data_IF_254737865927
#
_entry.id   IF_254737865927
#
_cell.length_a   1.000
_cell.length_b   1.000
_cell.length_c   1.000
_cell.angle_alpha   90.00
_cell.angle_beta   90.00
_cell.angle_gamma   90.00
#
_symmetry.space_group_name_H-M   'P 1'
#
loop_
_entity.id
_entity.type
_entity.pdbx_description
1 polymer ?
#
# COMPACT_ATOMS: atom_id res chain seq x y z
N UNK A 1 39.12 3.76 -35.42
CA UNK A 1 37.99 4.42 -34.57
C UNK A 1 36.89 3.37 -33.72
N UNK A 2 37.00 3.19 -32.42
CA UNK A 2 36.40 1.88 -31.79
C UNK A 2 35.21 3.00 -31.74
N UNK A 3 34.15 1.63 -32.50
CA UNK A 3 32.59 2.04 -31.72
C UNK A 3 32.75 1.24 -30.29
N UNK A 4 32.95 1.85 -29.13
CA UNK A 4 32.79 1.77 -27.77
C UNK A 4 31.07 0.86 -27.69
N UNK A 5 30.90 -0.11 -27.54
CA UNK A 5 29.44 -1.16 -27.82
C UNK A 5 29.72 -0.19 -26.58
N UNK A 6 28.53 0.53 -26.03
CA UNK A 6 28.04 0.73 -24.72
C UNK A 6 27.11 -0.38 -24.50
N UNK A 7 27.74 -1.23 -23.32
CA UNK A 7 27.19 -2.00 -22.44
C UNK A 7 25.38 -2.17 -22.28
N UNK A 8 24.03 -2.73 -23.12
CA UNK A 8 23.17 -2.70 -22.91
C UNK A 8 22.67 -2.67 -21.53
N UNK A 9 21.56 -1.81 -20.84
CA UNK A 9 21.64 -1.40 -19.26
C UNK A 9 20.84 -3.39 -19.36
N UNK A 10 20.97 -3.87 -18.06
CA UNK A 10 20.50 -4.69 -17.41
C UNK A 10 18.83 -4.21 -16.47
N UNK A 11 17.84 -5.11 -16.34
CA UNK A 11 16.76 -4.60 -15.68
C UNK A 11 16.89 -4.29 -14.46
N UNK A 12 17.77 -4.61 -13.51
CA UNK A 12 18.53 -3.76 -12.54
C UNK A 12 18.73 -2.38 -12.11
N UNK A 13 19.14 -1.94 -13.84
CA UNK A 13 19.69 -0.88 -13.63
C UNK A 13 18.83 -0.10 -14.37
N UNK A 14 18.04 -0.47 -15.32
CA UNK A 14 16.68 0.37 -15.64
C UNK A 14 15.83 0.63 -14.77
N UNK A 15 15.57 -0.31 -13.63
CA UNK A 15 14.73 -0.40 -12.26
C UNK A 15 15.22 0.65 -11.79
N UNK A 16 16.93 0.78 -11.24
CA UNK A 16 17.48 1.71 -10.36
C UNK A 16 16.93 3.19 -11.35
N UNK A 17 17.56 3.77 -12.50
CA UNK A 17 16.96 4.89 -13.08
C UNK A 17 15.43 5.24 -12.58
N UNK A 18 14.73 4.21 -12.76
CA UNK A 18 13.45 4.70 -12.50
C UNK A 18 13.03 4.91 -11.10
N UNK A 19 14.08 4.32 -10.16
CA UNK A 19 13.92 5.35 -8.69
C UNK A 19 14.36 6.42 -8.90
N UNK A 20 15.73 6.89 -9.65
CA UNK A 20 16.34 7.87 -9.45
C UNK A 20 15.28 9.23 -9.77
N UNK A 21 14.72 9.20 -11.21
CA UNK A 21 13.52 9.96 -11.65
C UNK A 21 12.13 9.81 -10.96
N UNK A 22 11.95 9.05 -10.07
CA UNK A 22 10.81 9.09 -9.37
C UNK A 22 11.27 9.62 -7.88
N UNK A 23 11.92 10.06 -7.68
CA UNK A 23 12.60 11.27 -6.49
C UNK A 23 12.77 12.10 -7.05
N UNK A 24 12.99 12.29 -8.29
CA UNK A 24 13.26 13.82 -9.04
C UNK A 24 11.79 13.96 -9.88
N UNK A 25 10.59 13.67 -9.07
CA UNK A 25 9.10 13.80 -10.10
C UNK A 25 9.15 13.81 -11.13
N UNK A 26 9.99 12.99 -12.04
CA UNK A 26 9.78 12.95 -13.50
C UNK A 26 9.20 11.52 -13.31
N UNK A 27 7.73 11.76 -13.89
CA UNK A 27 6.66 10.74 -13.88
C UNK A 27 7.47 10.09 -15.41
N UNK A 28 7.26 10.75 -16.24
CA UNK A 28 7.70 10.63 -18.01
C UNK A 28 8.63 9.25 -17.41
N UNK A 29 10.12 9.84 -17.39
CA UNK A 29 11.21 8.92 -17.39
C UNK A 29 11.31 7.97 -16.09
N UNK A 30 10.29 8.24 -15.39
CA UNK A 30 10.20 7.12 -14.16
C UNK A 30 9.47 5.77 -14.53
N UNK A 31 8.21 5.56 -15.53
CA UNK A 31 7.40 5.03 -16.17
C UNK A 31 8.58 4.25 -17.50
N UNK A 32 9.23 5.27 -17.65
CA UNK A 32 9.96 4.67 -19.29
C UNK A 32 11.01 4.03 -18.60
N UNK A 33 11.70 3.94 -17.36
CA UNK A 33 12.71 2.99 -16.84
C UNK A 33 12.10 2.09 -16.43
N UNK A 34 10.98 2.22 -15.46
CA UNK A 34 10.41 0.28 -15.34
C UNK A 34 9.91 -0.39 -16.05
N UNK A 35 9.29 0.55 -17.28
CA UNK A 35 8.64 -0.53 -18.42
C UNK A 35 9.96 -1.45 -19.23
N UNK A 36 11.74 -0.66 -19.57
CA UNK A 36 11.97 -1.03 -19.98
C UNK A 36 12.71 -2.05 -18.96
N UNK A 37 12.68 -2.00 -17.48
CA UNK A 37 13.35 -3.13 -16.23
C UNK A 37 12.15 -4.57 -17.05
N UNK A 38 10.89 -3.84 -16.96
CA UNK A 38 9.62 -5.23 -17.17
C UNK A 38 9.86 -6.08 -18.16
N UNK A 39 10.61 -5.02 -19.57
CA UNK A 39 10.68 -5.36 -20.64
C UNK A 39 11.71 -6.76 -21.11
N UNK A 40 13.00 -6.00 -20.27
CA UNK A 40 14.03 -7.69 -19.77
C UNK A 40 13.79 -8.77 -18.62
N UNK A 41 13.30 -8.31 -17.60
CA UNK A 41 12.46 -9.09 -16.56
C UNK A 41 10.93 -9.12 -16.13
N UNK A 42 10.52 -9.61 -16.99
CA UNK A 42 8.87 -9.66 -16.26
C UNK A 42 8.72 -9.68 -15.59
N UNK A 43 9.74 -10.85 -14.50
CA UNK A 43 9.04 -11.00 -13.26
C UNK A 43 9.72 -10.13 -11.97
N UNK A 44 10.47 -8.67 -12.71
CA UNK A 44 10.84 -8.22 -11.42
C UNK A 44 10.05 -7.42 -10.48
N UNK A 45 9.89 -7.85 -9.18
CA UNK A 45 8.39 -7.74 -8.34
C UNK A 45 9.12 -6.25 -7.87
N UNK A 46 10.08 -5.37 -7.55
CA UNK A 46 10.06 -4.16 -7.50
C UNK A 46 9.38 -3.26 -8.28
N UNK A 47 9.79 -3.75 -9.80
CA UNK A 47 9.53 -2.44 -10.65
C UNK A 47 7.95 -3.01 -11.05
N UNK A 48 6.71 -3.88 -10.61
CA UNK A 48 5.31 -3.88 -10.84
C UNK A 48 5.18 -3.41 -9.27
N UNK A 49 5.82 -3.04 -8.38
CA UNK A 49 5.00 -2.38 -7.01
C UNK A 49 5.49 -1.27 -6.89
N UNK A 50 6.65 -0.45 -7.41
CA UNK A 50 6.75 0.80 -7.67
C UNK A 50 6.32 1.05 -8.59
N UNK A 51 5.60 1.02 -10.22
CA UNK A 51 4.75 1.12 -11.06
C UNK A 51 3.30 1.48 -10.20
N UNK A 52 2.88 0.64 -9.72
CA UNK A 52 1.70 0.09 -8.83
C UNK A 52 2.01 1.82 -7.92
N UNK A 53 2.39 2.12 -7.14
CA UNK A 53 2.62 3.08 -6.12
C UNK A 53 2.84 4.97 -6.55
N UNK A 54 3.85 4.90 -7.97
CA UNK A 54 3.75 5.56 -8.83
C UNK A 54 2.02 6.13 -9.64
N UNK A 55 1.50 5.09 -10.20
CA UNK A 55 -0.12 4.85 -10.23
C UNK A 55 -0.67 5.65 -9.59
N UNK A 56 -0.78 4.73 -8.07
CA UNK A 56 -1.63 5.39 -7.11
C UNK A 56 -1.29 6.86 -6.59
N UNK A 57 0.16 7.22 -7.00
CA UNK A 57 0.13 8.69 -6.47
C UNK A 57 -0.89 10.11 -7.41
N UNK A 58 -0.33 8.52 -9.16
CA UNK A 58 -1.45 9.95 -9.87
C UNK A 58 -2.56 9.78 -9.90
N UNK A 59 -3.23 8.95 -8.92
CA UNK A 59 -4.83 8.45 -8.85
C UNK A 59 -5.08 7.59 -10.14
N UNK A 60 -3.86 7.09 -10.62
CA UNK A 60 -4.39 6.26 -12.04
C UNK A 60 -4.76 5.13 -11.37
N UNK A 61 -5.85 4.80 -10.10
CA UNK A 61 -6.11 3.67 -9.17
C UNK A 61 -5.93 1.86 -10.28
N UNK A 62 -6.64 1.97 -11.00
CA UNK A 62 -6.55 0.94 -11.79
C UNK A 62 -6.08 0.34 -12.18
N UNK A 63 -4.99 1.17 -12.69
CA UNK A 63 -3.36 0.72 -13.25
C UNK A 63 -2.62 -0.05 -12.00
N UNK A 64 -2.78 1.33 -11.17
CA UNK A 64 -2.26 0.56 -9.56
C UNK A 64 -2.48 -0.90 -9.42
N UNK A 65 -3.75 -1.09 -9.11
CA UNK A 65 -4.44 -2.26 -8.73
C UNK A 65 -3.87 -3.44 -9.67
N UNK A 66 -3.63 -3.21 -10.90
CA UNK A 66 -3.03 -3.91 -11.82
C UNK A 66 -1.70 -4.22 -11.60
N UNK A 67 -0.99 -3.64 -11.20
CA UNK A 67 0.64 -3.37 -11.09
C UNK A 67 0.42 -4.66 -9.49
N UNK A 68 -0.12 -3.98 -8.52
CA UNK A 68 0.09 -4.49 -7.22
C UNK A 68 -0.13 -6.03 -7.17
N UNK A 69 -1.48 -6.24 -7.92
CA UNK A 69 -1.78 -7.68 -8.43
C UNK A 69 -0.65 -8.37 -9.01
N UNK A 70 0.09 -7.66 -9.77
CA UNK A 70 0.88 -8.76 -10.61
C UNK A 70 2.52 -8.66 -9.39
N UNK A 71 2.68 -7.75 -8.45
CA UNK A 71 3.74 -7.86 -7.54
C UNK A 71 3.21 -8.86 -6.45
N UNK A 72 2.00 -9.19 -6.35
CA UNK A 72 1.18 -10.29 -5.67
C UNK A 72 1.25 -11.82 -6.43
N UNK A 73 1.42 -11.89 -7.59
CA UNK A 73 1.49 -13.08 -7.97
C UNK A 73 2.74 -13.55 -7.88
N UNK A 74 3.59 -12.59 -8.09
CA UNK A 74 5.30 -13.02 -7.72
C UNK A 74 5.69 -13.01 -6.26
N UNK A 75 5.22 -12.47 -5.75
CA UNK A 75 5.39 -12.65 -3.59
C UNK A 75 4.19 -12.38 -3.07
N UNK A 76 3.59 -13.44 -3.15
CA UNK A 76 1.88 -13.86 -2.04
C UNK A 76 2.30 -12.91 -0.91
N UNK A 77 2.79 -13.44 -0.02
CA UNK A 77 3.25 -12.72 1.21
C UNK A 77 4.34 -11.49 1.69
N UNK A 78 3.67 -10.70 0.70
CA UNK A 78 3.91 -9.33 0.50
C UNK A 78 3.10 -8.19 1.29
N UNK A 79 3.40 -7.87 3.08
CA UNK A 79 2.59 -7.51 3.84
C UNK A 79 1.87 -5.51 2.85
N UNK A 80 3.07 -5.22 2.83
CA UNK A 80 3.11 -3.88 1.90
C UNK A 80 2.60 -4.04 0.69
N UNK A 81 2.42 -4.58 -0.07
CA UNK A 81 1.90 -4.63 -1.68
C UNK A 81 0.59 -5.33 -1.16
N UNK A 82 -0.15 -5.86 -0.29
CA UNK A 82 -1.54 -6.65 0.06
C UNK A 82 -2.18 -5.22 0.42
N UNK A 83 -1.33 -4.56 2.21
CA UNK A 83 -1.88 -2.90 2.00
C UNK A 83 -2.39 -1.72 1.02
N UNK A 84 -1.77 -1.85 0.23
CA UNK A 84 -1.36 -1.10 -0.77
C UNK A 84 -2.65 -1.27 -2.27
N UNK A 85 -2.83 -2.88 -2.07
CA UNK A 85 -3.79 -3.35 -3.25
C UNK A 85 -5.56 -2.80 -2.68
N UNK A 86 -4.99 -2.70 -1.22
CA UNK A 86 -6.57 -2.93 -0.08
C UNK A 86 -6.67 -1.77 -0.64
N UNK A 87 -5.79 -0.78 -0.23
CA UNK A 87 -6.14 1.35 -0.19
C UNK A 87 -6.37 1.29 -1.53
N UNK A 88 -6.16 0.96 -2.69
CA UNK A 88 -6.55 1.17 -4.25
C UNK A 88 -8.03 0.96 -4.38
N UNK A 89 -8.57 -0.76 -4.05
CA UNK A 89 -9.18 -1.54 -4.23
C UNK A 89 -10.56 -0.17 -3.24
N UNK A 90 -10.16 0.00 -2.20
CA UNK A 90 -11.29 0.64 -1.40
C UNK A 90 -11.62 1.71 -2.37
N UNK A 91 -10.51 2.36 -2.88
CA UNK A 91 -10.62 4.07 -4.11
C UNK A 91 -11.79 3.78 -5.08
N UNK A 92 -11.52 2.19 -5.42
CA UNK A 92 -12.19 2.07 -6.84
C UNK A 92 -13.11 2.05 -6.74
N UNK A 93 -13.70 1.29 -5.00
CA UNK A 93 -14.98 0.64 -4.72
C UNK A 93 -15.04 -0.66 -4.81
N UNK A 94 -14.06 -1.60 -5.00
CA UNK A 94 -13.83 -3.01 -4.56
C UNK A 94 -14.11 -2.94 -2.89
N UNK A 95 -15.08 -3.01 -2.43
CA UNK A 95 -15.00 -3.20 -0.98
C UNK A 95 -14.45 -4.61 -0.10
N UNK A 96 -14.89 -5.57 -0.94
CA UNK A 96 -14.61 -6.91 -0.64
C UNK A 96 -13.27 -7.38 -1.23
N UNK A 97 -12.62 -6.97 -1.98
CA UNK A 97 -11.55 -7.01 -2.26
C UNK A 97 -10.39 -5.96 -1.08
N UNK A 98 -10.85 -4.65 -1.17
CA UNK A 98 -10.24 -4.26 -0.02
C UNK A 98 -10.21 -4.71 1.56
N UNK A 99 -10.93 -5.38 1.88
CA UNK A 99 -11.32 -5.86 2.83
C UNK A 99 -10.44 -7.25 3.27
N UNK A 100 -10.44 -8.29 2.01
CA UNK A 100 -9.50 -9.47 2.07
C UNK A 100 -8.15 -9.03 2.03
N UNK A 101 -7.79 -8.09 1.32
CA UNK A 101 -6.12 -7.71 1.26
C UNK A 101 -5.63 -6.99 2.42
N UNK A 102 -6.48 -5.97 3.08
CA UNK A 102 -6.22 -5.60 4.35
C UNK A 102 -6.23 -6.57 5.50
N UNK A 103 -6.91 -7.86 5.62
CA UNK A 103 -6.77 -8.85 6.46
C UNK A 103 -5.53 -9.66 6.05
N UNK A 104 -5.36 -9.86 4.88
CA UNK A 104 -3.88 -10.74 4.81
C UNK A 104 -2.24 -9.82 4.75
N UNK A 105 -2.71 -8.21 4.89
CA UNK A 105 -1.75 -7.85 5.77
C UNK A 105 -1.53 -7.50 6.57
N UNK A 106 -2.48 -7.56 7.64
CA UNK A 106 -2.66 -8.25 8.85
C UNK A 106 -1.91 -9.71 9.47
N UNK A 107 -2.82 -10.21 8.15
CA UNK A 107 -2.22 -11.38 8.79
C UNK A 107 -0.74 -12.16 8.71
N UNK A 108 -0.07 -10.92 7.58
CA UNK A 108 0.97 -11.10 7.30
C UNK A 108 2.26 -10.84 8.75
N UNK A 109 1.70 -9.12 8.89
CA UNK A 109 2.43 -8.45 9.43
C UNK A 109 1.37 -7.92 10.59
N UNK A 110 1.29 -8.36 11.78
CA UNK A 110 -0.11 -8.35 12.95
C UNK A 110 0.46 -6.95 13.92
N UNK A 111 1.64 -6.23 13.35
CA UNK A 111 2.11 -5.19 14.03
C UNK A 111 1.70 -3.70 12.71
N UNK A 112 1.39 -4.54 11.61
CA UNK A 112 0.48 -3.04 10.49
C UNK A 112 -0.30 -1.97 11.04
N UNK A 113 0.44 -1.26 11.85
CA UNK A 113 -0.57 -0.45 12.81
C UNK A 113 -1.48 0.57 11.51
N UNK A 114 -1.11 1.11 10.24
CA UNK A 114 -2.24 1.49 9.21
C UNK A 114 -2.75 0.47 8.81
N UNK A 115 -2.92 -0.63 8.56
CA UNK A 115 -3.23 -1.42 8.13
C UNK A 115 -5.06 -1.61 8.77
N UNK A 116 -4.36 -2.13 10.35
CA UNK A 116 -5.37 -1.96 11.60
C UNK A 116 -6.49 -0.24 11.07
N UNK A 117 -6.02 0.71 11.20
CA UNK A 117 -6.85 1.91 11.15
C UNK A 117 -7.30 1.78 9.60
N UNK A 118 -7.13 1.15 8.80
CA UNK A 118 -7.76 1.15 7.76
C UNK A 118 -8.75 0.52 7.41
N UNK A 119 -8.67 -0.71 7.71
CA UNK A 119 -9.42 -1.69 7.99
C UNK A 119 -10.72 -0.93 9.17
N UNK A 120 -10.28 -0.66 9.68
CA UNK A 120 -11.36 0.24 11.05
C UNK A 120 -12.28 0.89 10.24
N UNK A 121 -12.07 1.66 9.38
CA UNK A 121 -12.71 2.67 8.93
C UNK A 121 -13.64 2.07 7.26
N UNK A 122 -13.66 0.70 6.89
CA UNK A 122 -14.04 0.07 6.35
C UNK A 122 -15.82 -1.11 7.15
N UNK A 123 -14.85 -1.14 8.60
CA UNK A 123 -15.84 -1.64 9.41
C UNK A 123 -16.89 -0.51 9.77
N UNK A 124 -16.38 0.57 10.22
CA UNK A 124 -17.08 1.79 10.50
C UNK A 124 -18.16 2.08 9.91
N UNK A 125 -18.07 1.98 8.67
CA UNK A 125 -18.74 2.14 6.98
C UNK A 125 -19.90 1.17 7.14
N UNK A 126 -19.57 0.18 7.34
CA UNK A 126 -20.28 -1.23 7.70
C UNK A 126 -21.12 -1.10 8.87
N UNK A 127 -21.15 -0.17 9.70
CA UNK A 127 -21.54 0.21 11.34
C UNK A 127 -21.69 -0.93 11.70
N UNK A 128 -20.28 -1.55 12.39
CA UNK A 128 -19.97 -2.37 12.97
C UNK A 128 -18.70 -2.06 14.11
N UNK A 129 -19.67 -1.34 14.72
CA UNK A 129 -18.55 -0.81 15.56
C UNK A 129 -17.68 -1.51 16.92
N UNK A 130 -17.86 -2.43 16.71
CA UNK A 130 -16.99 -3.28 18.09
C UNK A 130 -15.39 -3.93 17.05
N UNK A 131 -16.22 -4.05 15.96
CA UNK A 131 -14.87 -4.47 14.88
C UNK A 131 -14.14 -3.19 15.17
N UNK A 132 -14.69 -1.73 14.64
CA UNK A 132 -14.05 -0.42 14.31
C UNK A 132 -13.16 -0.34 15.51
N UNK A 133 -13.51 -0.18 16.97
CA UNK A 133 -13.16 0.18 18.21
C UNK A 133 -11.80 -0.94 18.11
N UNK A 134 -12.10 -2.23 18.20
CA UNK A 134 -11.04 -3.23 18.07
C UNK A 134 -9.80 -2.97 17.90
N UNK A 135 -9.83 -2.77 15.95
CA UNK A 135 -8.57 -2.12 15.46
C UNK A 135 -7.97 -1.16 15.22
N UNK A 136 -9.06 -0.01 15.80
CA UNK A 136 -8.58 1.60 16.09
C UNK A 136 -7.36 1.15 17.24
N UNK A 137 -8.49 0.26 18.06
CA UNK A 137 -7.32 0.32 19.76
C UNK A 137 -6.09 -0.28 19.86
N UNK A 138 -6.15 -1.57 18.43
CA UNK A 138 -4.66 -2.15 17.97
C UNK A 138 -3.36 -1.28 17.37
N UNK A 139 -4.58 -0.35 16.50
CA UNK A 139 -3.69 1.03 15.83
C UNK A 139 -3.07 1.73 16.53
N UNK A 140 -3.46 2.43 17.62
CA UNK A 140 -3.20 3.05 18.90
C UNK A 140 -2.36 3.05 19.59
N UNK A 141 -2.27 1.56 20.21
CA UNK A 141 -1.10 0.85 20.56
C UNK A 141 0.16 1.07 20.02
N UNK A 142 -0.33 0.32 18.86
CA UNK A 142 1.01 0.20 17.48
C UNK A 142 1.50 1.62 17.25
N UNK A 143 0.65 2.63 16.95
CA UNK A 143 1.38 4.31 16.86
C UNK A 143 1.87 4.72 17.68
N UNK A 144 1.91 4.46 19.61
CA UNK A 144 2.30 4.86 20.61
C UNK A 144 3.29 4.02 20.57
N UNK A 145 3.87 3.00 20.54
CA UNK A 145 5.22 2.21 20.22
C UNK A 145 5.76 2.62 19.39
N UNK A 146 5.49 2.87 18.19
CA UNK A 146 6.25 3.78 16.96
C UNK A 146 7.18 5.12 17.61
N UNK A 147 6.10 5.65 18.37
CA UNK A 147 6.18 6.85 18.30
C UNK A 147 5.74 7.67 17.60
N UNK A 148 4.78 7.60 16.79
CA UNK A 148 3.70 8.23 16.05
C UNK A 148 2.78 8.57 17.07
N UNK A 149 2.52 9.87 17.29
CA UNK A 149 2.05 10.75 18.42
C UNK A 149 0.87 11.39 17.97
N UNK A 150 0.74 11.79 16.49
CA UNK A 150 -0.12 12.10 15.43
C UNK A 150 -1.72 11.12 15.39
N UNK A 151 -0.73 10.14 14.81
CA UNK A 151 -1.86 8.88 14.09
C UNK A 151 -1.99 7.92 15.63
N UNK A 152 -1.58 7.75 16.52
CA UNK A 152 -1.96 7.29 17.56
C UNK A 152 -3.20 8.05 17.92
N UNK A 153 -2.76 9.95 18.67
CA UNK A 153 -4.27 10.23 19.19
C UNK A 153 -4.90 10.30 18.32
N UNK A 154 -4.82 10.39 16.55
CA UNK A 154 -6.01 10.47 15.65
C UNK A 154 -7.00 8.67 15.80
N UNK A 155 -6.34 7.98 16.24
CA UNK A 155 -7.06 6.45 16.29
C UNK A 155 -7.66 6.74 17.87
N UNK A 156 -7.45 7.38 18.69
CA UNK A 156 -8.02 7.30 20.14
C UNK A 156 -9.21 7.80 19.79
N UNK A 157 -9.38 9.55 19.31
CA UNK A 157 -9.98 10.40 18.92
C UNK A 157 -11.37 9.66 18.31
N UNK A 158 -10.83 8.90 16.94
CA UNK A 158 -12.05 7.94 16.72
C UNK A 158 -12.45 6.83 17.62
N UNK A 159 -12.06 6.50 18.32
CA UNK A 159 -12.70 5.18 19.08
C UNK A 159 -13.52 5.88 20.26
N UNK A 160 -13.03 7.24 20.64
CA UNK A 160 -14.22 8.02 21.74
C UNK A 160 -15.97 8.57 20.38
N UNK A 161 -15.08 9.10 19.80
CA UNK A 161 -16.06 9.02 18.73
C UNK A 161 -17.38 7.90 18.35
N UNK A 162 -16.75 7.17 17.72
CA UNK A 162 -16.86 5.63 17.60
C UNK A 162 -18.12 5.12 18.76
N UNK A 163 -17.57 4.72 20.13
CA UNK A 163 -18.33 4.65 21.12
C UNK A 163 -19.53 5.43 21.40
N UNK A 164 -19.55 6.82 21.30
CA UNK A 164 -20.38 7.66 21.30
C UNK A 164 -21.30 7.00 20.53
N UNK A 165 -20.96 7.05 19.13
CA UNK A 165 -21.94 6.71 18.22
C UNK A 165 -22.82 5.18 18.00
N UNK A 166 -22.08 4.30 18.34
CA UNK A 166 -22.62 3.03 18.43
C UNK A 166 -22.87 2.76 20.00
N UNK A 167 -23.57 3.70 20.87
CA UNK A 167 -23.39 3.45 21.96
C UNK A 167 -22.46 2.14 22.89
N UNK A 168 -21.33 2.04 22.34
CA UNK A 168 -20.52 1.09 23.38
C UNK A 168 -19.63 1.87 24.28
N UNK A 169 -19.47 1.52 25.16
CA UNK A 169 -18.59 1.55 26.03
C UNK A 169 -16.96 1.30 25.62
N UNK A 170 -15.97 2.26 25.59
CA UNK A 170 -14.84 1.81 25.54
C UNK A 170 -14.31 0.85 26.80
N UNK A 171 -13.56 -0.38 26.48
CA UNK A 171 -13.19 -0.72 26.95
C UNK A 171 -10.99 -0.58 27.80
#
# INVERSE_FOLDING_TARGET
>A
MSSEQQAEKTAEEHFKDGLAFSKLGDDRRTFESYKKALELDPDHFLAHFNIGIRYGKLRMNLEAAQSFRQALRLKPEAPMVHYSLAVVSNLIGEMEEAFKHYKEAIRINPEFGRAHSNIAMLYYGLKHGKETIHHLAKAADLFKQTGDEFMEKNARDLIQECGREFKLTPE
#
